data_IF_127338170781
#
_entry.id   IF_127338170781
#
_cell.length_a   1.000
_cell.length_b   1.000
_cell.length_c   1.000
_cell.angle_alpha   90.00
_cell.angle_beta   90.00
_cell.angle_gamma   90.00
#
_symmetry.space_group_name_H-M   'P 1'
#
loop_
_entity.id
_entity.type
_entity.pdbx_description
1 polymer ?
#
# COMPACT_ATOMS: atom_id res chain seq x y z
N UNK A 1 10.09 0.11 10.17
CA UNK A 1 9.77 -0.37 11.71
C UNK A 1 11.51 -1.67 11.50
N UNK A 2 11.90 -1.73 10.69
CA UNK A 2 12.99 -2.57 11.00
C UNK A 2 14.56 -2.30 11.97
N UNK A 3 14.77 -0.82 12.16
CA UNK A 3 15.47 -1.02 13.38
C UNK A 3 15.18 -1.02 14.56
N UNK A 4 13.75 -0.31 14.58
CA UNK A 4 12.80 -0.98 16.07
C UNK A 4 12.57 -1.81 16.72
N UNK A 5 12.53 -3.32 15.57
CA UNK A 5 12.15 -4.94 16.13
C UNK A 5 13.81 -5.34 16.03
N UNK A 6 14.69 -4.54 15.23
CA UNK A 6 15.66 -4.84 15.57
C UNK A 6 16.55 -4.87 17.39
N UNK A 7 16.49 -3.37 17.99
CA UNK A 7 16.51 -2.91 19.12
C UNK A 7 15.52 -3.92 20.20
N UNK A 8 14.33 -4.05 19.51
CA UNK A 8 13.30 -5.61 20.18
C UNK A 8 13.93 -6.40 19.78
N UNK A 9 14.68 -7.66 19.24
CA UNK A 9 15.27 -8.66 19.02
C UNK A 9 16.74 -8.23 20.19
N UNK A 10 17.25 -7.67 20.44
CA UNK A 10 18.76 -7.45 21.04
C UNK A 10 17.94 -7.34 22.23
N UNK A 11 16.64 -7.00 22.89
CA UNK A 11 16.27 -6.49 24.25
C UNK A 11 16.90 -5.43 25.03
N UNK A 12 17.57 -5.54 26.19
CA UNK A 12 18.29 -4.51 26.68
C UNK A 12 19.31 -4.14 26.19
N UNK A 13 20.11 -4.80 25.69
CA UNK A 13 20.99 -4.38 24.48
C UNK A 13 21.06 -3.27 23.16
N UNK A 14 19.72 -3.68 23.08
CA UNK A 14 19.37 -3.02 22.18
C UNK A 14 19.46 -1.36 22.42
N UNK A 15 19.46 -0.92 23.74
CA UNK A 15 19.53 0.23 24.35
C UNK A 15 20.87 0.80 24.69
N UNK A 16 21.74 -0.54 24.75
CA UNK A 16 22.97 0.50 24.98
C UNK A 16 23.71 0.73 24.20
N UNK A 17 24.74 1.64 23.82
CA UNK A 17 25.51 2.35 23.10
C UNK A 17 27.02 1.54 22.85
N UNK A 18 26.92 0.28 23.24
CA UNK A 18 28.06 -0.60 23.07
C UNK A 18 27.17 -1.25 21.89
N UNK A 19 26.11 -1.14 21.35
CA UNK A 19 25.20 -2.05 20.22
C UNK A 19 25.34 -1.24 19.23
N UNK A 20 26.08 -1.89 18.08
CA UNK A 20 25.28 -0.91 16.96
C UNK A 20 23.80 -0.47 16.32
N UNK A 21 22.62 -1.04 16.70
CA UNK A 21 21.33 -1.07 16.71
C UNK A 21 21.41 -0.01 17.20
N UNK A 22 21.51 0.22 18.50
CA UNK A 22 21.02 1.49 19.47
C UNK A 22 21.60 2.87 18.44
N UNK A 23 22.68 2.98 17.68
CA UNK A 23 22.81 4.00 17.00
C UNK A 23 22.28 4.04 15.53
N UNK A 24 21.88 2.79 15.40
CA UNK A 24 20.97 2.72 13.77
C UNK A 24 19.63 2.77 13.95
N UNK A 25 18.95 2.85 15.45
CA UNK A 25 17.57 3.05 15.45
C UNK A 25 17.36 5.03 15.54
N UNK A 26 18.65 5.66 16.36
CA UNK A 26 18.37 7.11 15.99
C UNK A 26 18.63 7.42 15.07
N UNK A 27 19.77 6.84 13.97
CA UNK A 27 19.81 7.70 12.76
C UNK A 27 19.21 7.36 12.19
N UNK A 28 17.93 6.35 12.25
CA UNK A 28 16.94 6.43 11.47
C UNK A 28 15.79 7.28 11.59
N UNK A 29 15.79 7.76 12.52
CA UNK A 29 14.42 9.04 12.63
C UNK A 29 14.52 10.02 11.81
N UNK A 30 15.22 10.96 11.56
CA UNK A 30 15.88 11.70 10.42
C UNK A 30 15.29 11.39 9.04
N UNK A 31 15.48 10.31 8.68
CA UNK A 31 15.34 9.81 7.17
C UNK A 31 13.50 9.98 6.94
N UNK A 32 12.89 10.27 7.98
CA UNK A 32 11.04 10.75 7.94
C UNK A 32 10.71 12.22 7.77
N UNK A 33 12.10 13.10 7.89
CA UNK A 33 11.86 14.48 8.25
C UNK A 33 12.86 15.44 6.87
N UNK A 34 13.82 14.68 6.45
CA UNK A 34 14.64 15.27 5.21
C UNK A 34 14.21 14.81 4.00
N UNK A 35 14.45 15.96 3.25
CA UNK A 35 14.31 15.23 1.41
C UNK A 35 12.46 15.90 1.77
N UNK A 36 11.97 16.57 2.27
CA UNK A 36 10.80 16.63 2.93
C UNK A 36 9.71 15.55 3.65
N UNK A 37 9.14 16.01 4.78
CA UNK A 37 8.48 15.13 5.81
C UNK A 37 7.51 14.34 4.96
N UNK A 38 7.30 13.25 5.44
CA UNK A 38 6.73 12.33 4.89
C UNK A 38 5.50 12.69 4.95
N UNK A 39 4.60 13.49 5.65
CA UNK A 39 3.27 14.27 5.88
C UNK A 39 3.12 14.60 4.14
N UNK A 40 4.22 15.56 4.01
CA UNK A 40 4.55 16.66 2.65
C UNK A 40 4.60 15.87 1.20
N UNK A 41 5.57 14.70 1.67
CA UNK A 41 5.77 13.64 0.06
C UNK A 41 4.10 12.99 0.13
N UNK A 42 3.90 12.30 0.97
CA UNK A 42 2.11 11.58 1.07
C UNK A 42 0.89 12.65 0.11
N UNK A 43 1.26 13.83 0.68
CA UNK A 43 0.02 15.08 0.00
C UNK A 43 0.81 15.36 -1.59
N UNK A 44 1.96 14.90 -1.79
CA UNK A 44 2.64 15.55 -3.44
C UNK A 44 1.82 14.35 -3.93
N UNK A 45 2.07 13.08 -3.88
CA UNK A 45 1.91 11.35 -4.82
C UNK A 45 0.19 11.80 -5.10
N UNK A 46 -0.82 12.38 -4.97
CA UNK A 46 -1.94 12.25 -5.34
C UNK A 46 -2.43 13.61 -6.03
N UNK A 47 -1.79 14.57 -5.62
CA UNK A 47 -1.76 16.18 -5.97
C UNK A 47 -1.02 16.04 -7.53
N UNK A 48 0.13 15.42 -7.85
CA UNK A 48 1.13 15.40 -8.75
C UNK A 48 -0.24 14.56 -9.77
N UNK A 49 -1.13 13.66 -9.54
CA UNK A 49 -1.89 13.04 -10.16
C UNK A 49 -3.23 13.17 -10.90
N UNK A 50 -3.57 14.25 -10.00
CA UNK A 50 -4.67 14.81 -10.16
C UNK A 50 -4.29 16.34 -10.89
N UNK A 51 -2.92 16.71 -10.72
CA UNK A 51 -2.60 18.00 -11.90
C UNK A 51 -2.14 17.44 -12.65
N UNK A 52 -1.45 15.94 -13.10
CA UNK A 52 -1.71 15.89 -14.27
C UNK A 52 -2.76 15.23 -15.22
N UNK A 53 -3.79 14.76 -14.68
CA UNK A 53 -4.88 14.36 -15.21
C UNK A 53 -5.58 16.11 -15.49
N UNK A 54 -5.39 17.23 -14.92
CA UNK A 54 -6.09 18.35 -15.32
C UNK A 54 -5.45 18.73 -16.43
N UNK A 55 -3.71 18.31 -16.61
CA UNK A 55 -3.11 18.92 -17.93
C UNK A 55 -3.47 18.08 -19.08
N UNK A 56 -4.17 17.09 -18.83
CA UNK A 56 -5.15 15.57 -19.94
C UNK A 56 -3.94 15.40 -20.44
N UNK A 57 -2.44 15.30 -19.59
CA UNK A 57 -1.30 13.96 -19.42
C UNK A 57 -1.90 12.43 -18.97
N UNK A 58 -2.77 12.28 -18.34
CA UNK A 58 -3.39 11.48 -17.48
C UNK A 58 -4.78 10.90 -17.92
N UNK A 59 -5.86 10.13 -18.13
CA UNK A 59 -6.66 9.58 -18.37
C UNK A 59 -7.62 9.81 -16.95
N UNK A 60 -7.22 10.31 -16.09
CA UNK A 60 -7.77 9.69 -15.05
C UNK A 60 -9.12 9.81 -14.73
N UNK A 61 -9.96 10.94 -15.00
CA UNK A 61 -11.27 11.28 -15.56
C UNK A 61 -12.05 9.91 -15.96
N UNK A 62 -11.48 9.13 -17.11
CA UNK A 62 -12.15 8.40 -17.92
C UNK A 62 -11.73 6.88 -17.31
N UNK A 63 -10.83 6.49 -16.65
CA UNK A 63 -10.24 5.65 -15.70
C UNK A 63 -11.08 5.33 -14.16
N UNK A 64 -11.58 6.50 -13.62
CA UNK A 64 -12.66 6.65 -12.95
C UNK A 64 -14.01 6.64 -13.24
N UNK A 65 -14.58 7.11 -14.52
CA UNK A 65 -15.75 6.46 -14.95
C UNK A 65 -15.91 5.26 -15.43
N UNK A 66 -14.73 4.40 -15.89
CA UNK A 66 -14.59 2.97 -16.03
C UNK A 66 -15.00 2.15 -14.93
N UNK A 67 -14.08 2.63 -14.02
CA UNK A 67 -14.35 2.17 -12.88
C UNK A 67 -15.52 2.18 -11.63
N UNK A 68 -16.57 3.59 -12.08
CA UNK A 68 -17.80 3.33 -11.24
C UNK A 68 -18.49 2.24 -12.03
N UNK A 69 -18.50 2.38 -13.74
CA UNK A 69 -19.40 0.95 -14.82
C UNK A 69 -19.05 -0.18 -13.69
N UNK A 70 -17.25 -0.61 -13.91
CA UNK A 70 -16.98 -1.94 -13.12
C UNK A 70 -17.90 -2.00 -11.88
N UNK A 71 -17.78 -1.09 -11.02
CA UNK A 71 -17.82 -1.53 -9.78
C UNK A 71 -19.47 -2.09 -9.97
N UNK A 72 -20.56 -1.56 -10.89
CA UNK A 72 -21.59 -1.89 -10.68
C UNK A 72 -22.00 -3.22 -11.43
N UNK A 73 -21.29 -3.64 -12.08
CA UNK A 73 -21.34 -5.16 -12.95
C UNK A 73 -20.63 -5.72 -11.94
N UNK A 74 -21.22 -7.07 -11.84
CA UNK A 74 -20.27 -8.58 -11.47
C UNK A 74 -20.12 -9.09 -12.44
N UNK A 75 -18.43 -9.35 -12.58
CA UNK A 75 -17.42 -9.82 -12.75
C UNK A 75 -17.24 -11.34 -12.69
N UNK A 76 -17.48 -12.35 -13.24
CA UNK A 76 -17.63 -13.83 -12.87
C UNK A 76 -16.31 -14.38 -13.94
N UNK A 77 -15.37 -13.74 -14.10
CA UNK A 77 -14.23 -14.05 -14.96
C UNK A 77 -12.91 -14.08 -13.82
N UNK A 78 -12.36 -15.67 -13.57
CA UNK A 78 -11.28 -16.12 -12.69
C UNK A 78 -9.91 -15.15 -13.47
N UNK A 79 -9.33 -14.36 -12.69
CA UNK A 79 -8.12 -13.89 -12.88
C UNK A 79 -7.05 -14.90 -13.27
N UNK A 80 -6.22 -14.89 -14.70
CA UNK A 80 -5.14 -16.15 -14.39
C UNK A 80 -4.16 -15.48 -13.90
N UNK A 81 -3.95 -14.38 -12.83
CA UNK A 81 -2.76 -14.20 -12.07
C UNK A 81 -3.55 -13.60 -11.63
N UNK A 82 -3.53 -14.12 -10.13
CA UNK A 82 -4.48 -13.21 -8.84
C UNK A 82 -3.74 -12.80 -8.06
N UNK A 83 -2.11 -12.51 -7.95
CA UNK A 83 -1.48 -11.61 -7.32
C UNK A 83 -1.56 -10.08 -8.22
N UNK A 84 -1.22 -10.43 -9.58
CA UNK A 84 -1.76 -9.11 -10.16
C UNK A 84 -3.11 -8.25 -10.36
N UNK A 85 -4.09 -9.23 -10.26
CA UNK A 85 -5.03 -8.90 -10.12
C UNK A 85 -5.38 -8.28 -8.76
N UNK A 86 -5.30 -8.93 -7.92
CA UNK A 86 -4.90 -7.79 -5.97
C UNK A 86 -4.17 -6.66 -6.65
N UNK A 87 -3.36 -6.32 -6.88
CA UNK A 87 -2.32 -5.15 -7.10
C UNK A 87 -3.21 -4.39 -8.00
N UNK A 88 -3.97 -4.54 -9.02
CA UNK A 88 -4.74 -3.85 -10.00
C UNK A 88 -5.92 -3.26 -9.12
N UNK A 89 -6.37 -4.39 -7.76
CA UNK A 89 -7.41 -3.86 -7.12
C UNK A 89 -7.02 -2.66 -5.64
N UNK A 90 -5.81 -2.82 -5.51
CA UNK A 90 -5.11 -1.84 -4.91
C UNK A 90 -4.92 -0.21 -5.49
N UNK A 91 -4.78 -0.26 -6.81
CA UNK A 91 -4.38 0.98 -7.89
C UNK A 91 -6.04 1.35 -8.21
N UNK A 92 -7.11 0.42 -8.23
CA UNK A 92 -8.30 0.98 -8.56
C UNK A 92 -9.12 1.40 -7.21
N UNK A 93 -8.71 0.88 -6.29
CA UNK A 93 -9.13 1.44 -4.71
C UNK A 93 -8.38 2.99 -4.91
N UNK A 94 -6.94 3.60 -4.84
CA UNK A 94 -6.62 4.74 -4.46
C UNK A 94 -7.42 5.46 -5.63
N UNK A 95 -7.90 4.80 -7.02
CA UNK A 95 -8.15 5.97 -7.65
C UNK A 95 -10.25 6.21 -7.56
N UNK A 96 -10.52 4.64 -6.87
CA UNK A 96 -11.81 5.35 -6.28
C UNK A 96 -11.91 6.29 -4.55
N UNK A 97 -10.74 6.26 -3.96
CA UNK A 97 -10.63 7.18 -2.89
C UNK A 97 -10.08 8.67 -3.41
N UNK A 98 -9.26 8.78 -4.21
CA UNK A 98 -8.88 9.93 -4.76
C UNK A 98 -10.25 10.74 -5.68
N UNK A 99 -10.40 9.72 -6.88
CA UNK A 99 -11.79 10.38 -7.80
C UNK A 99 -12.92 10.58 -6.82
N UNK A 100 -13.59 10.43 -5.52
CA UNK A 100 -14.66 10.40 -5.07
C UNK A 100 -14.33 11.78 -3.86
N UNK A 101 -12.75 11.81 -3.64
CA UNK A 101 -12.55 13.00 -3.18
C UNK A 101 -12.38 14.00 -3.95
N UNK A 102 -11.86 13.93 -5.19
CA UNK A 102 -12.11 15.20 -5.93
C UNK A 102 -13.37 15.32 -6.82
N UNK A 103 -14.32 14.62 -6.39
CA UNK A 103 -15.35 14.51 -6.98
C UNK A 103 -16.65 15.69 -6.19
N UNK A 104 -16.00 15.11 -4.51
CA UNK A 104 -17.22 16.00 -3.82
C UNK A 104 -16.49 17.45 -3.29
N UNK A 105 -14.68 17.80 -3.01
CA UNK A 105 -14.46 18.27 -2.81
C UNK A 105 -13.50 19.16 -3.84
N UNK A 106 -13.84 19.29 -4.69
CA UNK A 106 -13.14 19.61 -6.45
C UNK A 106 -11.97 20.22 -6.40
N UNK A 107 -11.47 21.66 -6.32
CA UNK A 107 -10.14 22.13 -5.86
C UNK A 107 -10.13 22.45 -4.68
N UNK A 108 -10.65 22.19 -3.74
CA UNK A 108 -10.74 22.27 -2.06
C UNK A 108 -10.38 20.81 -1.49
N UNK A 109 -9.78 19.69 -2.62
CA UNK A 109 -9.41 18.60 -2.01
C UNK A 109 -8.02 18.55 -1.54
N UNK A 110 -7.05 19.45 -2.01
CA UNK A 110 -5.80 19.62 -0.81
C UNK A 110 -6.16 20.41 0.30
N UNK A 111 -7.06 20.74 1.04
CA UNK A 111 -7.54 20.56 2.24
C UNK A 111 -7.50 19.61 2.92
N UNK A 112 -8.23 18.28 2.23
CA UNK A 112 -8.55 16.76 3.14
C UNK A 112 -7.67 16.72 2.88
N UNK A 113 -6.35 16.63 4.20
CA UNK A 113 -5.00 15.93 3.87
C UNK A 113 -5.35 14.80 4.12
N UNK A 114 -5.66 14.23 5.33
CA UNK A 114 -6.62 12.89 5.77
C UNK A 114 -6.55 11.60 4.35
N UNK A 115 -7.74 12.37 3.66
CA UNK A 115 -7.86 11.51 2.36
C UNK A 115 -7.20 11.47 1.65
N UNK A 116 -6.54 11.97 1.27
CA UNK A 116 -5.68 12.26 0.69
C UNK A 116 -3.78 11.70 1.21
N UNK A 117 -3.33 11.75 2.24
CA UNK A 117 -2.74 10.37 2.61
C UNK A 117 -2.93 8.57 2.97
N UNK A 118 -4.82 8.86 2.97
CA UNK A 118 -5.18 7.05 2.85
C UNK A 118 -5.08 7.03 1.30
N UNK A 119 -5.05 7.55 0.27
CA UNK A 119 -5.05 7.69 -0.97
C UNK A 119 -3.30 7.09 -1.50
N UNK A 120 -2.67 8.25 -0.74
CA UNK A 120 -1.32 8.39 -1.28
C UNK A 120 -0.33 6.43 -0.33
N UNK A 121 -0.74 6.21 0.95
CA UNK A 121 -0.61 4.86 1.45
C UNK A 121 -0.48 3.76 0.57
N UNK A 122 -2.31 4.00 -0.02
CA UNK A 122 -2.33 2.88 -1.01
C UNK A 122 -1.55 2.56 -1.97
N UNK A 123 -1.35 4.02 -3.01
CA UNK A 123 -0.51 4.37 -3.96
C UNK A 123 1.05 3.46 -3.87
N UNK A 124 1.45 4.10 -2.64
CA UNK A 124 2.69 3.24 -2.56
C UNK A 124 2.61 1.80 -1.70
N UNK A 125 1.69 1.36 -1.34
CA UNK A 125 1.36 0.22 -0.98
C UNK A 125 1.42 -0.46 -2.69
N UNK A 126 0.52 -0.34 -3.27
CA UNK A 126 0.72 -0.93 -4.78
C UNK A 126 1.61 -0.46 -5.67
N UNK A 127 2.26 0.31 -5.75
CA UNK A 127 3.63 0.28 -6.29
C UNK A 127 4.78 -0.21 -5.90
N UNK A 128 4.76 -0.73 -4.49
CA UNK A 128 5.95 -1.62 -3.69
C UNK A 128 5.27 -3.13 -4.18
N UNK A 129 4.09 -3.40 -3.58
CA UNK A 129 3.66 -4.54 -4.65
C UNK A 129 4.30 -5.55 -5.37
N UNK A 130 3.82 -4.57 -6.38
CA UNK A 130 3.76 -4.47 -7.95
C UNK A 130 5.50 -4.80 -8.70
N UNK A 131 6.31 -3.73 -7.35
CA UNK A 131 8.01 -3.80 -7.85
C UNK A 131 8.57 -5.14 -7.30
N UNK A 132 7.69 -5.67 -6.30
CA UNK A 132 7.94 -7.01 -5.32
C UNK A 132 7.85 -7.81 -6.14
N UNK A 133 6.78 -8.45 -6.79
CA UNK A 133 6.05 -9.35 -7.36
C UNK A 133 6.62 -9.51 -8.58
N UNK A 134 7.02 -8.21 -9.39
CA UNK A 134 7.43 -8.37 -10.68
C UNK A 134 8.96 -8.97 -10.76
N UNK A 135 9.79 -8.16 -9.76
CA UNK A 135 10.94 -8.45 -9.56
C UNK A 135 10.91 -10.30 -8.99
N UNK A 136 10.56 -10.65 -7.45
CA UNK A 136 10.38 -12.00 -7.46
C UNK A 136 10.23 -12.91 -8.46
N UNK A 137 9.41 -12.95 -9.03
CA UNK A 137 8.65 -13.82 -10.55
C UNK A 137 10.31 -14.70 -11.24
N UNK A 138 10.76 -13.34 -11.68
CA UNK A 138 12.22 -13.54 -12.13
C UNK A 138 13.86 -14.24 -11.21
N UNK A 139 13.33 -13.83 -10.16
CA UNK A 139 14.26 -14.58 -9.00
C UNK A 139 13.95 -15.80 -8.52
N UNK A 140 12.85 -15.93 -7.91
CA UNK A 140 12.40 -17.21 -7.87
C UNK A 140 12.62 -17.52 -5.85
N UNK A 141 12.29 -18.85 -5.69
CA UNK A 141 12.71 -19.07 -4.36
C UNK A 141 11.89 -18.11 -3.35
N UNK A 142 12.74 -17.61 -2.30
CA UNK A 142 12.17 -16.92 -0.67
C UNK A 142 11.62 -15.63 -1.14
N UNK A 143 12.15 -15.27 -2.55
CA UNK A 143 11.96 -13.76 -3.48
C UNK A 143 10.19 -13.76 -3.19
N UNK A 144 9.82 -15.14 -3.71
CA UNK A 144 8.26 -14.99 -3.99
C UNK A 144 7.13 -15.26 -2.98
N UNK A 145 8.02 -15.80 -1.62
CA UNK A 145 7.15 -16.13 -0.13
C UNK A 145 7.04 -14.20 0.41
N UNK A 146 8.17 -13.90 0.04
CA UNK A 146 8.68 -12.59 0.51
C UNK A 146 7.41 -11.58 -0.28
N UNK A 147 7.34 -11.53 -1.80
CA UNK A 147 6.26 -10.74 -2.35
C UNK A 147 4.66 -10.57 -1.71
N UNK A 148 4.45 -12.20 -1.98
CA UNK A 148 3.30 -12.85 -1.30
C UNK A 148 2.87 -11.98 0.08
N UNK A 149 3.88 -12.34 0.85
CA UNK A 149 3.45 -11.81 2.74
C UNK A 149 3.59 -9.91 2.47
N UNK A 150 4.19 -9.45 1.75
CA UNK A 150 4.25 -8.24 1.63
C UNK A 150 3.15 -7.53 0.83
N UNK A 151 2.26 -8.36 0.13
CA UNK A 151 0.98 -7.84 -0.96
C UNK A 151 -0.18 -8.09 -0.06
N UNK A 152 -0.34 -9.48 0.63
CA UNK A 152 -1.73 -9.49 1.70
C UNK A 152 -1.82 -8.48 2.56
N UNK A 153 -0.23 -8.25 3.37
CA UNK A 153 -0.29 -7.05 4.18
C UNK A 153 -0.69 -5.62 4.08
N UNK A 154 -0.12 -5.18 2.75
CA UNK A 154 -0.78 -4.22 1.81
C UNK A 154 -2.10 -4.24 1.37
N UNK A 155 -3.03 -5.21 1.19
CA UNK A 155 -4.40 -5.47 0.80
C UNK A 155 -4.94 -5.30 2.49
N UNK A 156 -4.78 -5.34 3.60
CA UNK A 156 -4.93 -5.38 4.64
C UNK A 156 -5.23 -3.79 4.64
N UNK A 157 -3.90 -3.07 5.11
CA UNK A 157 -3.45 -1.91 5.06
C UNK A 157 -4.67 -1.07 4.53
N UNK A 158 -4.71 -1.53 2.89
CA UNK A 158 -5.17 -0.08 2.05
C UNK A 158 -6.93 -0.58 2.43
N UNK A 159 -7.18 -1.68 2.56
CA UNK A 159 -8.57 -1.83 3.10
C UNK A 159 -8.85 -0.86 4.96
N UNK A 160 -8.23 -1.02 6.12
CA UNK A 160 -8.46 -0.53 6.76
C UNK A 160 -8.15 1.12 6.39
N UNK A 161 -7.26 1.45 5.42
CA UNK A 161 -7.17 2.96 5.19
C UNK A 161 -8.63 3.55 4.49
N UNK A 162 -9.12 2.86 3.73
CA UNK A 162 -10.01 3.49 2.85
C UNK A 162 -10.97 3.53 3.87
N UNK A 163 -10.97 2.07 4.48
CA UNK A 163 -12.59 2.35 5.34
C UNK A 163 -12.55 3.60 6.13
N UNK A 164 -11.35 3.79 6.52
CA UNK A 164 -11.28 4.97 7.59
C UNK A 164 -11.90 6.27 7.08
N UNK A 165 -11.68 6.88 6.10
CA UNK A 165 -11.49 7.87 5.05
C UNK A 165 -13.09 7.78 3.65
N UNK A 166 -13.33 7.04 3.43
CA UNK A 166 -14.78 6.85 2.89
C UNK A 166 -15.88 7.31 3.59
N UNK A 167 -16.28 7.10 4.72
CA UNK A 167 -17.23 8.10 5.09
C UNK A 167 -17.36 9.63 5.54
N UNK A 168 -15.73 9.89 4.99
CA UNK A 168 -15.92 11.25 5.03
C UNK A 168 -16.31 11.86 3.18
N UNK A 169 -16.51 10.59 2.50
CA UNK A 169 -16.47 11.39 1.10
C UNK A 169 -18.29 10.84 0.37
N UNK A 170 -18.22 9.94 1.10
CA UNK A 170 -20.07 9.40 0.43
C UNK A 170 -21.02 9.19 1.75
N UNK A 171 -22.06 9.40 1.81
CA UNK A 171 -23.45 8.93 2.50
C UNK A 171 -24.22 8.32 2.55
N UNK A 172 -25.18 8.21 3.25
CA UNK A 172 -27.19 7.47 2.49
C UNK A 172 -26.49 5.89 1.53
N UNK A 173 -27.54 5.76 0.36
CA UNK A 173 -27.33 4.31 0.40
C UNK A 173 -26.30 4.03 -0.55
N UNK A 174 -25.48 4.79 -1.17
CA UNK A 174 -24.48 5.19 -1.98
C UNK A 174 -23.20 4.83 -1.15
N UNK A 175 -22.92 5.00 0.13
CA UNK A 175 -22.04 4.86 1.15
C UNK A 175 -21.80 2.94 1.15
N UNK A 176 -22.92 2.03 1.09
CA UNK A 176 -23.04 0.74 1.00
C UNK A 176 -22.29 0.32 -0.43
N UNK A 177 -22.91 0.50 -1.40
CA UNK A 177 -21.99 0.05 -2.44
C UNK A 177 -20.47 0.59 -2.45
N UNK A 178 -20.02 1.73 -2.00
CA UNK A 178 -19.00 2.54 -2.21
C UNK A 178 -18.02 1.08 -0.68
N UNK A 179 -18.69 1.04 0.14
CA UNK A 179 -17.98 0.35 1.15
C UNK A 179 -17.97 -1.09 0.32
N UNK A 180 -18.84 -1.95 0.00
CA UNK A 180 -18.36 -3.12 -0.79
C UNK A 180 -17.95 -3.21 -1.67
N UNK A 181 -17.83 -2.26 -2.58
CA UNK A 181 -16.35 -2.07 -3.47
C UNK A 181 -15.30 -1.86 -2.96
N UNK A 182 -14.69 -1.13 -1.79
CA UNK A 182 -14.05 -1.13 -1.44
C UNK A 182 -13.20 -2.31 -0.77
N UNK A 183 -14.29 -3.23 -0.34
CA UNK A 183 -13.75 -4.58 0.18
C UNK A 183 -13.72 -5.55 -0.60
N UNK A 184 -14.27 -5.11 -1.98
CA UNK A 184 -14.43 -6.73 -2.74
C UNK A 184 -13.31 -5.72 -4.00
N UNK A 185 -12.30 -5.02 -3.26
CA UNK A 185 -11.09 -4.61 -4.51
C UNK A 185 -9.68 -4.91 -3.80
N UNK A 186 -10.04 -5.46 -1.89
CA UNK A 186 -9.00 -5.73 -1.28
C UNK A 186 -9.50 -7.20 -0.97
N UNK A 187 -10.03 -7.88 -1.72
CA UNK A 187 -10.33 -9.41 -1.29
C UNK A 187 -8.92 -10.08 -1.49
N UNK A 188 -8.67 -10.80 -0.80
CA UNK A 188 -7.92 -12.07 -1.09
C UNK A 188 -8.37 -13.20 -0.10
N UNK A 189 -7.74 -14.14 -1.08
CA UNK A 189 -7.93 -15.72 -0.35
C UNK A 189 -6.99 -15.45 0.89
N UNK A 190 -7.89 -16.22 2.11
CA UNK A 190 -7.08 -16.16 3.52
C UNK A 190 -5.45 -16.96 3.61
N UNK A 191 -4.93 -16.35 3.53
CA UNK A 191 -3.61 -17.07 3.02
C UNK A 191 -2.73 -17.41 4.81
N UNK A 192 -1.82 -18.33 4.72
CA UNK A 192 -1.58 -18.68 6.32
C UNK A 192 0.40 -17.69 5.87
N UNK A 193 -0.04 -16.69 6.84
CA UNK A 193 1.25 -15.87 6.74
C UNK A 193 1.80 -16.05 7.98
N UNK A 194 1.49 -17.25 8.80
CA UNK A 194 2.46 -17.48 9.59
C UNK A 194 3.47 -18.44 9.78
N UNK A 195 2.81 -19.37 8.35
CA UNK A 195 4.34 -20.24 7.19
C UNK A 195 4.57 -19.72 6.20
N UNK A 196 4.26 -18.42 5.68
CA UNK A 196 5.02 -17.61 4.35
C UNK A 196 6.11 -16.68 5.54
N UNK A 197 5.82 -16.28 6.74
CA UNK A 197 6.62 -15.61 7.62
C UNK A 197 7.89 -16.44 8.08
N UNK A 198 7.83 -17.79 8.64
CA UNK A 198 8.57 -18.73 9.12
C UNK A 198 9.39 -19.06 8.07
N UNK A 199 8.82 -19.12 6.59
CA UNK A 199 9.75 -19.73 5.56
C UNK A 199 10.45 -18.55 5.28
N UNK A 200 10.08 -17.42 5.21
CA UNK A 200 11.01 -16.31 5.07
C UNK A 200 12.01 -15.78 6.26
N UNK A 201 11.67 -16.23 7.47
CA UNK A 201 12.39 -15.76 8.64
C UNK A 201 13.53 -17.18 8.89
N UNK A 202 13.14 -18.11 8.41
CA UNK A 202 14.33 -19.59 8.12
C UNK A 202 15.55 -19.05 7.12
N UNK A 203 15.02 -18.67 6.48
CA UNK A 203 15.96 -17.83 5.01
C UNK A 203 17.50 -16.92 5.41
N UNK A 204 16.29 -16.07 6.09
CA UNK A 204 17.11 -15.09 6.86
C UNK A 204 17.88 -15.18 7.78
N UNK A 205 17.44 -16.16 8.42
CA UNK A 205 18.45 -16.95 9.77
C UNK A 205 19.68 -17.94 8.85
N UNK A 206 19.80 -18.77 7.89
CA UNK A 206 20.47 -19.28 7.20
C UNK A 206 21.29 -18.17 6.34
N UNK A 207 21.12 -17.22 5.71
CA UNK A 207 21.64 -16.37 5.14
C UNK A 207 22.55 -15.33 6.28
N UNK A 208 22.38 -15.83 8.06
CA UNK A 208 22.22 -14.58 8.68
C UNK A 208 22.62 -12.94 8.21
N UNK A 209 21.33 -12.42 7.66
CA UNK A 209 20.82 -11.64 7.51
C UNK A 209 19.88 -11.05 5.49
N UNK A 210 19.68 -10.30 5.05
CA UNK A 210 19.08 -10.42 4.00
C UNK A 210 19.01 -11.50 3.20
N UNK A 211 18.31 -12.64 2.45
CA UNK A 211 18.41 -13.60 1.85
C UNK A 211 18.23 -13.49 0.50
N UNK A 212 18.30 -12.30 0.21
CA UNK A 212 18.51 -12.70 -1.45
C UNK A 212 19.87 -12.23 -1.84
N UNK A 213 20.34 -13.15 -3.02
CA UNK A 213 21.96 -13.04 -2.71
C UNK A 213 22.11 -11.87 -3.51
N UNK A 214 23.62 -11.13 -3.23
CA UNK A 214 24.39 -10.13 -4.13
C UNK A 214 24.98 -10.56 -5.60
#
# INVERSE_FOLDING_TARGET
YVVDEGVQIHGGYGYSQEYPIERAYRDARINRIFEGTNEINRLLIPGMLLRRALKGQLPLFQAAMRLQKELLEPSFEEPEDLELHQIAGLKKLALMVAGLAAQKYGQKVEEEQEVLAAAADILIDAYAAESALLRSRRLGGVAQAMARLYLFQALDRAQVGALSVLPRLVEGDEARVVYSAARRLTKHEPADLVALRREVAEAVLEAEGYPIPR
#
